data_IF_670212739492
#
_entry.id   IF_670212739492
#
_cell.length_a   1.000
_cell.length_b   1.000
_cell.length_c   1.000
_cell.angle_alpha   90.00
_cell.angle_beta   90.00
_cell.angle_gamma   90.00
#
_symmetry.space_group_name_H-M   'P 1'
#
loop_
_entity.id
_entity.type
_entity.pdbx_description
1 polymer ?
#
# COMPACT_ATOMS: atom_id res chain seq x y z
N UNK A 1 -7.10 -19.99 -2.02
CA UNK A 1 -5.38 -20.48 -1.35
C UNK A 1 -5.29 -20.99 -0.26
N UNK A 2 -5.38 -21.57 0.16
CA UNK A 2 -5.35 -21.78 1.82
C UNK A 2 -3.96 -22.55 2.18
N UNK A 3 -2.88 -21.97 2.75
CA UNK A 3 -2.12 -22.64 3.11
C UNK A 3 -2.28 -23.52 4.51
N UNK A 4 -1.56 -24.42 4.30
CA UNK A 4 -1.63 -25.90 5.17
C UNK A 4 -0.54 -25.73 6.31
N UNK A 5 -1.31 -26.42 7.75
CA UNK A 5 0.24 -25.94 8.94
C UNK A 5 0.91 -26.51 8.80
N UNK A 6 1.13 -27.42 7.97
CA UNK A 6 3.01 -27.65 7.37
C UNK A 6 3.92 -26.55 6.72
N UNK A 7 3.27 -26.09 5.70
CA UNK A 7 3.84 -24.96 5.25
C UNK A 7 3.97 -23.62 6.22
N UNK A 8 2.51 -23.28 7.01
CA UNK A 8 2.57 -22.31 7.89
C UNK A 8 3.53 -22.67 9.05
N UNK A 9 4.02 -23.56 9.56
CA UNK A 9 5.25 -24.05 10.32
C UNK A 9 6.68 -23.90 9.62
N UNK A 10 6.62 -24.21 8.70
CA UNK A 10 7.97 -24.09 7.64
C UNK A 10 8.17 -22.73 7.60
N UNK A 11 7.39 -21.71 7.40
CA UNK A 11 7.39 -19.92 7.36
C UNK A 11 7.72 -19.87 8.78
N UNK A 12 7.02 -20.21 9.78
CA UNK A 12 7.46 -19.65 11.27
C UNK A 12 8.54 -19.99 11.56
N UNK A 13 9.61 -20.99 10.75
CA UNK A 13 11.00 -21.53 11.22
C UNK A 13 11.72 -20.24 10.11
N UNK A 14 11.63 -19.60 9.33
CA UNK A 14 12.10 -18.80 8.44
C UNK A 14 12.41 -19.45 6.95
N UNK A 15 11.98 -20.66 6.59
CA UNK A 15 11.97 -21.10 5.22
C UNK A 15 11.75 -19.69 3.93
N UNK A 16 12.78 -19.77 3.37
CA UNK A 16 13.13 -18.79 2.20
C UNK A 16 12.17 -19.42 1.41
N UNK A 17 12.17 -20.92 0.85
CA UNK A 17 11.44 -21.31 -0.43
C UNK A 17 10.05 -21.27 0.18
N UNK A 18 9.54 -21.17 1.59
CA UNK A 18 8.11 -21.29 1.74
C UNK A 18 6.97 -19.45 1.20
N UNK A 19 8.80 -18.82 2.47
CA UNK A 19 8.27 -17.48 1.97
C UNK A 19 8.50 -16.96 0.51
N UNK A 20 8.74 -16.98 -0.13
CA UNK A 20 8.88 -17.00 -1.98
C UNK A 20 7.23 -17.21 -2.60
N UNK A 21 7.00 -18.49 -2.01
CA UNK A 21 6.03 -18.80 -2.37
C UNK A 21 4.86 -18.01 -2.00
N UNK A 22 4.73 -17.58 -0.86
CA UNK A 22 3.72 -16.75 -0.12
C UNK A 22 3.77 -15.59 -0.77
N UNK A 23 4.95 -14.96 -0.86
CA UNK A 23 5.33 -13.68 -1.71
C UNK A 23 4.80 -13.34 -3.39
N UNK A 24 4.84 -14.56 -3.80
CA UNK A 24 4.30 -14.71 -5.59
C UNK A 24 3.04 -14.52 -5.75
N UNK A 25 2.19 -15.77 -4.63
CA UNK A 25 0.62 -15.48 -4.44
C UNK A 25 0.02 -14.52 -3.91
N UNK A 26 0.96 -13.82 -3.37
CA UNK A 26 0.14 -12.58 -2.21
C UNK A 26 0.71 -11.35 -2.63
N UNK A 27 2.23 -11.24 -3.97
CA UNK A 27 2.53 -9.33 -4.08
C UNK A 27 1.55 -9.14 -5.03
N UNK A 28 0.38 -9.34 -5.54
CA UNK A 28 -0.67 -8.54 -6.63
C UNK A 28 -1.91 -8.00 -5.72
N UNK A 29 -1.99 -8.55 -4.26
CA UNK A 29 -2.93 -8.21 -3.45
C UNK A 29 -2.44 -7.13 -2.87
N UNK A 30 -1.12 -7.00 -2.13
CA UNK A 30 -0.05 -6.03 -1.37
C UNK A 30 -0.21 -4.90 -2.33
N UNK A 31 -0.09 -4.78 -3.70
CA UNK A 31 0.50 -4.14 -4.69
C UNK A 31 -0.65 -3.40 -4.75
N UNK A 32 -1.78 -3.98 -5.20
CA UNK A 32 -2.95 -3.35 -6.02
C UNK A 32 -3.83 -2.24 -4.38
N UNK A 33 -3.24 -3.35 -3.00
CA UNK A 33 -3.98 -2.15 -1.84
C UNK A 33 -3.18 -1.29 -1.46
N UNK A 34 -2.10 -1.28 -1.58
CA UNK A 34 -0.83 -0.12 -1.90
C UNK A 34 -1.10 1.17 -2.63
N UNK A 35 -1.35 0.42 -3.92
CA UNK A 35 -1.33 1.54 -5.24
C UNK A 35 -2.65 2.05 -4.86
N UNK A 36 -3.77 1.50 -4.55
CA UNK A 36 -5.25 2.13 -4.08
C UNK A 36 -5.19 3.34 -3.30
N UNK A 37 -4.40 3.27 -2.75
CA UNK A 37 -3.67 4.50 -1.04
C UNK A 37 -2.98 5.42 -1.71
N UNK A 38 -2.21 4.99 -2.00
CA UNK A 38 -1.02 6.31 -2.41
C UNK A 38 -0.94 6.71 -3.77
N UNK A 39 -1.99 6.22 -4.55
CA UNK A 39 -1.80 6.27 -5.96
C UNK A 39 -0.33 6.75 -6.75
N UNK A 40 0.48 6.06 -6.50
CA UNK A 40 1.99 6.25 -7.29
C UNK A 40 2.34 4.43 -6.91
N UNK A 41 2.87 4.60 -8.39
CA UNK A 41 3.22 2.83 -8.42
C UNK A 41 4.64 2.99 -7.84
N UNK A 42 5.76 3.69 -7.83
CA UNK A 42 6.80 3.56 -6.88
C UNK A 42 6.65 3.54 -5.30
N UNK A 43 5.75 4.22 -5.01
CA UNK A 43 5.72 4.44 -3.57
C UNK A 43 5.20 3.26 -3.35
N UNK A 44 3.77 2.63 -4.39
CA UNK A 44 3.53 1.16 -3.90
C UNK A 44 4.03 -0.38 -3.73
N UNK A 45 5.23 0.10 -4.82
CA UNK A 45 6.27 -1.23 -5.14
C UNK A 45 7.24 -0.75 -3.72
N UNK A 46 7.60 -0.03 -3.17
CA UNK A 46 8.29 0.16 -1.75
C UNK A 46 7.56 -0.32 -0.97
N UNK A 47 5.93 0.16 -0.87
CA UNK A 47 5.10 0.02 0.02
C UNK A 47 5.29 -1.77 0.22
N UNK A 48 5.27 -2.03 -0.81
CA UNK A 48 5.48 -4.07 -0.96
C UNK A 48 5.85 -4.26 -0.81
N UNK A 49 7.45 -3.68 -1.10
CA UNK A 49 9.02 -4.21 0.01
C UNK A 49 8.67 -4.25 1.54
N UNK A 50 8.20 -3.27 2.16
CA UNK A 50 8.43 -3.14 3.75
C UNK A 50 7.43 -3.92 3.92
N UNK A 51 6.02 -4.44 3.59
CA UNK A 51 5.06 -5.40 3.99
C UNK A 51 5.34 -6.48 3.95
N UNK A 52 6.17 -7.19 3.03
CA UNK A 52 7.23 -8.78 2.75
C UNK A 52 8.37 -8.91 3.93
N UNK A 53 9.26 -7.23 4.28
CA UNK A 53 10.14 -7.12 4.88
C UNK A 53 9.55 -7.47 6.27
N UNK A 54 8.46 -7.08 6.86
CA UNK A 54 7.50 -6.73 8.01
C UNK A 54 6.87 -8.85 8.05
N UNK A 55 6.31 -8.82 7.51
CA UNK A 55 5.92 -10.44 7.11
C UNK A 55 7.47 -11.45 7.57
N UNK A 56 8.49 -11.21 6.86
CA UNK A 56 9.60 -12.23 7.71
C UNK A 56 9.65 -11.96 8.80
N UNK A 57 10.19 -10.53 9.11
CA UNK A 57 10.13 -10.33 10.71
C UNK A 57 9.36 -11.06 11.63
N UNK A 58 8.34 -11.17 11.31
CA UNK A 58 7.32 -11.73 12.19
C UNK A 58 6.80 -12.83 12.09
N UNK A 59 7.23 -13.75 11.16
CA UNK A 59 7.29 -15.09 10.40
C UNK A 59 7.15 -16.11 12.02
N UNK A 60 7.79 -15.75 12.92
CA UNK A 60 8.03 -17.01 13.70
C UNK A 60 6.73 -16.44 15.28
N UNK A 61 6.07 -15.13 14.71
CA UNK A 61 4.96 -14.91 15.40
C UNK A 61 3.91 -15.56 14.61
N UNK A 62 3.78 -15.62 13.89
CA UNK A 62 2.51 -16.05 13.08
C UNK A 62 1.96 -17.46 13.10
N UNK A 63 0.46 -17.06 14.27
CA UNK A 63 -0.44 -18.84 15.05
C UNK A 63 -1.12 -19.65 14.03
N UNK A 64 -1.33 -18.81 12.69
CA UNK A 64 -2.02 -19.56 12.09
C UNK A 64 -3.32 -18.94 12.50
N UNK A 65 -3.71 -17.99 13.66
CA UNK A 65 -5.36 -17.59 14.16
C UNK A 65 -6.20 -16.67 13.19
N UNK A 66 -5.25 -16.15 12.32
CA UNK A 66 -5.94 -15.53 11.37
C UNK A 66 -5.21 -15.95 9.77
N UNK A 67 -6.46 -15.62 8.71
CA UNK A 67 -5.99 -16.09 7.57
C UNK A 67 -4.56 -15.33 7.11
N UNK A 68 -3.66 -15.89 6.80
CA UNK A 68 -2.57 -14.73 6.06
C UNK A 68 -2.82 -13.40 5.34
N UNK A 69 -3.87 -13.70 4.16
CA UNK A 69 -4.15 -13.03 3.04
C UNK A 69 -4.50 -11.64 4.04
N UNK A 70 -5.63 -12.14 5.18
CA UNK A 70 -6.21 -10.56 6.13
C UNK A 70 -4.93 -10.14 6.61
N UNK A 71 -4.31 -10.97 7.49
CA UNK A 71 -2.89 -10.22 7.79
C UNK A 71 -1.86 -9.26 6.91
N UNK A 72 -2.08 -9.70 5.77
CA UNK A 72 -1.33 -8.96 4.65
C UNK A 72 -2.06 -7.76 4.05
N UNK A 73 -3.16 -8.02 3.86
CA UNK A 73 -4.41 -6.65 3.81
C UNK A 73 -3.63 -5.53 5.00
N UNK A 74 -3.83 -5.77 5.93
CA UNK A 74 -4.14 -5.42 7.05
C UNK A 74 -2.85 -4.61 7.22
N UNK A 75 -1.34 -5.28 7.21
CA UNK A 75 -0.14 -4.67 7.28
C UNK A 75 -0.34 -3.76 6.12
N UNK A 76 -0.41 -4.08 4.97
CA UNK A 76 -0.79 -3.07 3.20
C UNK A 76 -1.40 -2.28 3.95
N UNK A 77 -2.66 -1.67 3.84
CA UNK A 77 -3.21 -0.85 4.65
C UNK A 77 -2.68 0.36 5.78
N UNK A 78 -2.12 -0.24 6.70
CA UNK A 78 -1.64 0.52 7.71
C UNK A 78 0.07 0.87 6.88
N UNK A 79 0.89 0.33 6.54
CA UNK A 79 1.92 0.54 5.75
C UNK A 79 1.78 1.70 4.71
N UNK A 80 0.53 1.56 4.09
CA UNK A 80 0.22 2.90 2.96
C UNK A 80 0.09 4.08 3.76
N UNK A 81 -1.23 4.07 4.52
CA UNK A 81 -1.50 5.01 5.15
C UNK A 81 -0.30 5.71 5.97
N UNK A 82 0.56 5.46 6.25
CA UNK A 82 1.84 5.77 6.78
C UNK A 82 2.84 6.53 6.38
N UNK A 83 2.85 5.50 4.98
CA UNK A 83 3.62 6.69 3.96
C UNK A 83 2.70 7.58 3.43
N UNK A 84 1.80 7.59 3.25
CA UNK A 84 1.25 8.83 2.54
C UNK A 84 0.94 9.86 3.72
N UNK A 85 0.55 9.77 5.01
CA UNK A 85 0.79 10.43 5.93
C UNK A 85 2.20 11.29 5.88
N UNK A 86 3.08 10.14 5.62
CA UNK A 86 4.43 10.76 6.36
C UNK A 86 4.94 11.74 4.66
N UNK A 87 4.12 11.31 3.46
CA UNK A 87 4.74 12.61 2.28
C UNK A 87 3.59 13.56 1.96
N UNK A 88 2.39 13.12 2.65
CA UNK A 88 2.05 14.55 2.95
C UNK A 88 2.45 15.56 3.78
N UNK A 89 2.92 15.11 4.68
CA UNK A 89 3.99 16.00 6.09
C UNK A 89 5.16 16.86 5.10
N UNK A 90 5.79 15.81 4.40
CA UNK A 90 6.90 16.29 3.61
C UNK A 90 6.44 17.28 2.75
N UNK A 91 5.38 16.70 1.83
CA UNK A 91 5.19 18.10 0.68
C UNK A 91 4.20 19.32 1.50
N UNK A 92 3.76 19.50 2.85
CA UNK A 92 3.67 20.39 3.26
C UNK A 92 4.68 21.21 3.74
N UNK A 93 6.01 20.75 4.14
CA UNK A 93 6.96 21.27 4.79
C UNK A 93 7.80 22.19 3.17
N UNK A 94 7.85 21.09 2.51
CA UNK A 94 8.26 21.58 0.99
C UNK A 94 7.64 22.69 1.03
N UNK A 95 6.64 23.43 0.59
CA UNK A 95 5.53 23.96 0.23
C UNK A 95 5.97 25.25 1.11
N UNK A 96 5.90 25.11 2.25
CA UNK A 96 5.87 26.20 2.69
C UNK A 96 7.58 27.01 3.25
N UNK A 97 8.40 25.87 2.64
CA UNK A 97 10.09 26.29 2.28
C UNK A 97 9.54 26.87 1.13
N UNK A 98 9.46 26.80 -0.34
CA UNK A 98 9.24 27.15 -1.26
C UNK A 98 8.40 28.50 -1.13
N UNK A 99 7.29 28.64 -0.52
CA UNK A 99 6.33 29.74 0.11
C UNK A 99 7.28 31.30 0.39
N UNK A 100 7.85 30.57 1.98
CA UNK A 100 8.73 31.22 2.55
C UNK A 100 10.37 32.02 1.97
N UNK A 101 10.47 31.06 0.76
CA UNK A 101 11.35 31.52 -0.06
C UNK A 101 11.06 32.09 -2.02
N UNK A 102 9.45 32.56 -1.17
CA UNK A 102 9.19 33.33 -2.28
C UNK A 102 9.22 32.61 -4.07
N UNK A 103 9.32 31.20 -4.02
CA UNK A 103 9.73 30.97 -5.12
C UNK A 103 8.20 29.88 -6.06
N UNK A 104 7.57 30.06 -5.18
CA UNK A 104 6.08 29.37 -5.38
C UNK A 104 4.66 29.83 -5.54
N UNK A 105 3.53 30.21 -6.21
CA UNK A 105 2.11 30.36 -6.28
C UNK A 105 1.74 29.61 -6.26
N UNK A 106 0.44 29.09 -5.04
CA UNK A 106 -0.46 28.19 -5.33
C UNK A 106 -0.79 27.37 -6.47
N UNK A 107 -0.43 26.42 -6.98
CA UNK A 107 -0.90 25.41 -7.88
C UNK A 107 -1.09 24.15 -7.55
N UNK A 108 -2.42 24.17 -8.08
CA UNK A 108 -2.85 22.48 -7.40
C UNK A 108 -2.83 21.66 -8.77
N UNK A 109 -1.78 20.92 -8.85
CA UNK A 109 -1.94 19.97 -10.00
C UNK A 109 -2.45 18.85 -9.76
N UNK A 110 -2.75 17.93 -10.01
CA UNK A 110 -3.09 16.31 -9.43
C UNK A 110 -3.11 15.34 -10.57
N UNK A 111 -2.01 15.09 -10.62
CA UNK A 111 -1.45 13.48 -11.28
C UNK A 111 -2.35 12.36 -10.79
N UNK A 112 -2.99 11.73 -11.61
CA UNK A 112 -3.29 10.38 -10.77
C UNK A 112 -3.12 9.11 -11.93
N UNK A 113 -2.20 8.46 -11.64
CA UNK A 113 -1.72 7.13 -12.36
C UNK A 113 -2.90 5.95 -12.30
N UNK A 114 -3.93 5.52 -11.80
CA UNK A 114 -5.15 4.98 -12.10
C UNK A 114 -6.02 5.47 -13.35
N UNK A 115 -5.25 6.57 -13.93
CA UNK A 115 -5.75 7.11 -15.17
C UNK A 115 -5.29 6.27 -16.42
N UNK A 116 -4.00 5.62 -16.37
CA UNK A 116 -3.38 5.37 -17.27
C UNK A 116 -3.60 3.87 -18.27
N UNK A 117 -4.30 3.10 -18.25
CA UNK A 117 -4.96 2.57 -19.37
C UNK A 117 -5.84 1.88 -19.04
N UNK A 118 -6.81 2.09 -20.44
CA UNK A 118 -8.10 1.85 -21.37
C UNK A 118 -9.37 1.77 -20.44
N UNK A 119 -9.82 2.61 -19.51
CA UNK A 119 -11.09 3.20 -19.02
C UNK A 119 -11.64 4.98 -18.51
N UNK A 120 -10.60 5.54 -19.59
CA UNK A 120 -10.10 6.84 -18.94
C UNK A 120 -10.89 7.44 -18.04
N UNK A 121 -12.52 7.83 -18.62
CA UNK A 121 -13.76 8.57 -17.72
C UNK A 121 -13.98 8.27 -16.87
N UNK A 122 -14.91 6.81 -16.82
CA UNK A 122 -15.72 6.36 -15.80
C UNK A 122 -14.75 6.14 -14.68
N UNK A 123 -13.16 5.47 -14.94
CA UNK A 123 -12.28 5.31 -13.71
C UNK A 123 -11.85 6.54 -13.00
N UNK A 124 -12.05 7.40 -13.82
CA UNK A 124 -11.27 9.27 -13.02
C UNK A 124 -12.71 9.52 -12.30
N UNK A 125 -13.83 9.83 -12.89
CA UNK A 125 -14.82 9.94 -12.36
C UNK A 125 -15.08 9.37 -10.88
N UNK A 126 -15.00 7.88 -10.78
CA UNK A 126 -14.94 7.00 -9.64
C UNK A 126 -14.04 7.41 -8.33
N UNK A 127 -12.66 7.50 -8.86
CA UNK A 127 -11.10 8.05 -8.33
C UNK A 127 -11.31 9.31 -7.40
N UNK A 128 -11.85 10.04 -8.43
CA UNK A 128 -12.31 11.40 -7.72
C UNK A 128 -13.30 11.36 -6.83
N UNK A 129 -14.16 10.66 -6.86
CA UNK A 129 -15.98 10.70 -5.57
C UNK A 129 -15.32 10.45 -4.68
N UNK A 130 -14.24 8.99 -4.13
CA UNK A 130 -13.91 7.92 -3.34
C UNK A 130 -12.53 9.10 -2.77
N UNK A 131 -12.24 9.76 -3.50
CA UNK A 131 -10.79 11.04 -3.07
C UNK A 131 -11.88 12.20 -2.01
N UNK A 132 -13.03 12.48 -2.14
CA UNK A 132 -13.47 13.06 -1.59
C UNK A 132 -14.00 12.93 0.11
N UNK A 133 -14.32 11.33 0.12
CA UNK A 133 -14.31 10.74 1.46
C UNK A 133 -13.57 11.16 2.11
N UNK A 134 -13.84 10.88 3.58
CA UNK A 134 -12.34 10.65 4.81
C UNK A 134 -11.54 9.57 4.48
N UNK A 135 -10.21 9.55 5.14
CA UNK A 135 -9.54 8.56 4.93
C UNK A 135 -9.63 6.64 5.24
N UNK A 136 -10.78 7.35 6.38
CA UNK A 136 -11.00 5.99 6.98
C UNK A 136 -12.23 5.39 5.97
N UNK A 137 -13.15 6.07 5.09
CA UNK A 137 -13.73 5.35 3.97
C UNK A 137 -13.28 5.43 2.99
N UNK A 138 -12.16 5.77 2.83
CA UNK A 138 -11.33 5.38 1.03
C UNK A 138 -10.91 4.46 1.14
N UNK A 139 -10.14 3.94 2.47
CA UNK A 139 -9.68 2.05 2.57
C UNK A 139 -11.01 0.95 1.96
N UNK A 140 -11.85 1.29 1.92
CA UNK A 140 -13.10 0.52 1.79
C UNK A 140 -13.19 -0.17 0.60
N UNK A 141 -12.77 0.91 -0.15
CA UNK A 141 -12.48 0.88 -1.81
C UNK A 141 -12.15 0.79 -2.31
N UNK A 142 -10.97 -0.05 -1.76
CA UNK A 142 -9.23 -0.60 -2.30
C UNK A 142 -9.71 -1.88 -2.71
#
# INVERSE_FOLDING_TARGET
MEWDLNKLEAFSRGDLGVFREIMEATQDLVFNTALGIVKDSSDAEDIVQEVFIKLYENSDRFRGDARLTTWLYRVAVNTSLDHFRKKKGKKRLGFLSELIAGRVQPEVSFDHPGVRLENKENARVLFRAIDKLPENQQVVFV
#
